data_IF_026304262503
#
_entry.id   IF_026304262503
#
_cell.length_a   1.000
_cell.length_b   1.000
_cell.length_c   1.000
_cell.angle_alpha   90.00
_cell.angle_beta   90.00
_cell.angle_gamma   90.00
#
_symmetry.space_group_name_H-M   'P 1'
#
loop_
_entity.id
_entity.type
_entity.pdbx_description
1 polymer ?
#
# COMPACT_ATOMS: atom_id res chain seq x y z
N UNK A 1 -17.79 9.56 -6.75
CA UNK A 1 -17.09 8.63 -5.84
C UNK A 1 -17.78 9.22 -4.27
N UNK A 2 -17.17 10.07 -4.30
CA UNK A 2 -17.49 10.38 -2.39
C UNK A 2 -19.08 10.82 -2.13
N UNK A 3 -19.81 11.40 -2.76
CA UNK A 3 -21.38 11.26 -2.70
C UNK A 3 -22.03 10.05 -2.91
N UNK A 4 -21.42 9.50 -3.55
CA UNK A 4 -21.89 7.86 -3.99
C UNK A 4 -21.89 7.38 -2.70
N UNK A 5 -21.28 7.44 -1.39
CA UNK A 5 -20.98 6.97 -0.21
C UNK A 5 -21.86 7.48 0.45
N UNK A 6 -23.13 6.26 1.33
CA UNK A 6 -23.94 6.41 2.21
C UNK A 6 -24.07 7.52 3.12
N UNK A 7 -24.68 8.12 3.72
CA UNK A 7 -24.12 9.44 4.59
C UNK A 7 -23.80 9.22 5.91
N UNK A 8 -23.97 7.79 6.34
CA UNK A 8 -23.61 7.24 7.63
C UNK A 8 -21.98 6.51 7.44
N UNK A 9 -21.88 6.63 6.26
CA UNK A 9 -20.19 5.87 6.09
C UNK A 9 -19.37 6.99 5.53
N UNK A 10 -19.88 8.66 5.18
CA UNK A 10 -19.38 9.44 4.26
C UNK A 10 -18.19 10.09 5.30
N UNK A 11 -18.05 9.95 6.26
CA UNK A 11 -17.49 10.71 7.70
C UNK A 11 -15.82 9.92 7.42
N UNK A 12 -16.13 8.58 7.62
CA UNK A 12 -15.28 7.49 7.42
C UNK A 12 -14.45 7.64 6.49
N UNK A 13 -15.03 7.38 5.15
CA UNK A 13 -14.71 6.61 3.78
C UNK A 13 -13.66 7.97 3.29
N UNK A 14 -14.96 8.84 2.93
CA UNK A 14 -14.94 10.33 2.32
C UNK A 14 -13.50 10.94 2.86
N UNK A 15 -13.24 10.65 3.61
CA UNK A 15 -11.65 11.16 4.48
C UNK A 15 -10.99 10.69 3.96
N UNK A 16 -11.14 9.28 3.00
CA UNK A 16 -9.91 8.68 2.94
C UNK A 16 -9.78 8.93 1.04
N UNK A 17 -11.00 9.52 1.04
CA UNK A 17 -10.93 9.71 -0.96
C UNK A 17 -10.52 11.19 -0.72
N UNK A 18 -10.74 11.94 -0.01
CA UNK A 18 -10.17 13.60 0.06
C UNK A 18 -9.06 13.30 0.28
N UNK A 19 -8.33 12.18 1.24
CA UNK A 19 -6.86 12.25 1.08
C UNK A 19 -6.30 11.43 0.00
N UNK A 20 -6.99 10.60 -0.34
CA UNK A 20 -6.06 10.45 -2.08
C UNK A 20 -5.85 11.07 -3.06
N UNK A 21 -7.04 12.15 -3.05
CA UNK A 21 -7.56 13.53 -4.01
C UNK A 21 -6.42 14.51 -4.00
N UNK A 22 -5.97 14.59 -2.76
CA UNK A 22 -5.14 15.90 -2.55
C UNK A 22 -3.81 15.59 -3.15
N UNK A 23 -2.66 14.34 -2.59
CA UNK A 23 -1.99 14.26 -3.56
C UNK A 23 -1.96 14.02 -5.15
N UNK A 24 -3.09 13.26 -5.68
CA UNK A 24 -3.35 13.23 -6.94
C UNK A 24 -3.55 14.44 -8.03
N UNK A 25 -4.32 15.38 -7.35
CA UNK A 25 -4.19 16.40 -7.70
C UNK A 25 -2.62 17.26 -7.59
N UNK A 26 -2.46 17.62 -6.28
CA UNK A 26 -0.82 18.53 -5.97
C UNK A 26 0.27 17.95 -7.20
N UNK A 27 0.57 17.05 -6.42
CA UNK A 27 1.97 16.12 -8.00
C UNK A 27 1.53 14.89 -8.83
N UNK A 28 0.15 15.18 -8.91
CA UNK A 28 0.05 14.65 -10.50
C UNK A 28 0.25 12.37 -10.13
N UNK A 29 0.35 12.00 -8.80
CA UNK A 29 0.18 11.18 -8.69
C UNK A 29 -0.92 9.86 -8.86
N UNK A 30 -1.20 9.58 -9.47
CA UNK A 30 -2.96 8.63 -10.38
C UNK A 30 -3.09 7.81 -9.34
N UNK A 31 -2.10 7.06 -8.77
CA UNK A 31 -2.30 5.58 -8.39
C UNK A 31 -3.23 6.02 -7.01
N UNK A 32 -2.85 6.80 -5.99
CA UNK A 32 -3.45 6.51 -4.57
C UNK A 32 -5.30 7.09 -4.89
N UNK A 33 -5.92 7.42 -5.79
CA UNK A 33 -7.41 7.93 -6.13
C UNK A 33 -7.91 6.91 -7.23
N UNK A 34 -6.88 6.30 -8.28
CA UNK A 34 -7.50 4.88 -9.38
C UNK A 34 -7.28 3.76 -8.25
N UNK A 35 -6.29 3.43 -7.59
CA UNK A 35 -6.28 2.32 -6.42
C UNK A 35 -7.80 1.90 -5.63
N UNK A 36 -8.70 3.02 -5.43
CA UNK A 36 -9.63 3.11 -4.66
C UNK A 36 -10.88 2.83 -5.80
N UNK A 37 -10.96 3.00 -7.12
CA UNK A 37 -12.05 1.29 -7.46
C UNK A 37 -11.05 0.62 -8.85
N UNK A 38 -9.77 0.75 -9.23
CA UNK A 38 -9.60 -0.15 -10.46
C UNK A 38 -9.87 -1.76 -10.01
N UNK A 39 -9.57 -2.15 -8.68
CA UNK A 39 -9.69 -3.47 -8.26
C UNK A 39 -11.46 -3.71 -7.94
N UNK A 40 -12.44 -2.37 -7.34
CA UNK A 40 -13.54 -3.01 -7.25
C UNK A 40 -14.46 -2.77 -8.15
N UNK A 41 -14.28 -1.39 -8.86
CA UNK A 41 -14.67 -1.28 -9.92
C UNK A 41 -14.81 -0.98 -11.38
N UNK A 42 -13.42 -2.26 -12.40
CA UNK A 42 -12.66 -2.09 -13.64
C UNK A 42 -13.20 -1.34 -14.37
N UNK A 43 -14.39 -1.20 -14.82
CA UNK A 43 -15.29 -0.95 -15.51
C UNK A 43 -15.68 0.66 -15.53
N UNK A 44 -15.12 1.26 -14.68
CA UNK A 44 -15.03 2.74 -14.15
C UNK A 44 -13.53 2.98 -14.67
N UNK A 45 -12.35 2.14 -15.00
CA UNK A 45 -10.90 2.21 -15.07
C UNK A 45 -10.99 2.30 -16.11
N UNK A 46 -11.50 1.28 -16.96
CA UNK A 46 -12.04 1.52 -18.46
C UNK A 46 -12.19 2.82 -19.02
N UNK A 47 -12.95 3.29 -18.25
CA UNK A 47 -13.79 4.52 -19.08
C UNK A 47 -12.69 5.74 -18.63
N UNK A 48 -11.79 5.72 -17.52
CA UNK A 48 -10.93 7.09 -16.87
C UNK A 48 -10.02 6.63 -18.07
N UNK A 49 -9.29 5.33 -18.39
CA UNK A 49 -8.54 5.17 -19.60
C UNK A 49 -9.00 6.47 -21.03
N UNK A 50 -9.98 6.20 -21.13
CA UNK A 50 -10.74 6.42 -22.74
C UNK A 50 -11.01 8.13 -22.36
N UNK A 51 -11.51 8.83 -21.23
CA UNK A 51 -11.68 9.78 -20.87
C UNK A 51 -10.17 10.96 -20.76
N UNK A 52 -9.17 10.11 -20.30
CA UNK A 52 -7.94 10.45 -20.41
C UNK A 52 -7.35 10.88 -21.69
N UNK A 53 -7.53 9.57 -22.51
CA UNK A 53 -7.35 10.15 -24.16
C UNK A 53 -7.73 10.71 -24.71
N UNK A 54 -9.03 11.01 -24.52
CA UNK A 54 -9.69 12.13 -25.41
C UNK A 54 -9.50 13.41 -24.58
N UNK A 55 -9.22 14.01 -23.39
CA UNK A 55 -8.53 14.72 -22.73
C UNK A 55 -7.74 15.23 -23.79
N UNK A 56 -7.02 14.50 -23.79
CA UNK A 56 -5.30 15.10 -24.49
C UNK A 56 -5.65 15.25 -26.04
N UNK A 57 -6.76 14.50 -26.77
CA UNK A 57 -7.42 14.38 -28.10
C UNK A 57 -7.95 15.88 -28.49
N UNK A 58 -8.86 16.04 -27.47
CA UNK A 58 -9.59 17.02 -27.91
C UNK A 58 -8.84 18.83 -27.67
N UNK A 59 -7.77 18.79 -26.45
CA UNK A 59 -6.47 19.63 -26.09
C UNK A 59 -5.73 19.98 -27.18
N UNK A 60 -5.88 18.87 -28.20
CA UNK A 60 -4.87 19.00 -29.62
C UNK A 60 -5.63 19.22 -30.57
N UNK A 61 -6.78 18.92 -30.54
CA UNK A 61 -7.89 19.24 -31.70
C UNK A 61 -8.06 21.18 -31.90
N UNK A 62 -8.50 21.51 -30.96
CA UNK A 62 -8.75 22.49 -29.55
C UNK A 62 -7.92 23.88 -30.05
N UNK A 63 -6.42 23.03 -30.41
CA UNK A 63 -5.34 24.10 -30.53
C UNK A 63 -4.87 24.45 -29.23
N UNK A 64 -5.21 23.54 -27.93
CA UNK A 64 -4.75 24.29 -26.35
C UNK A 64 -3.61 23.20 -26.20
N UNK A 65 -2.46 24.19 -26.49
CA UNK A 65 -1.56 23.73 -25.56
C UNK A 65 -0.96 23.61 -24.29
N UNK A 66 -0.30 22.69 -23.73
CA UNK A 66 0.17 22.71 -22.24
C UNK A 66 1.71 21.87 -22.51
N UNK A 67 2.53 22.17 -21.59
CA UNK A 67 3.52 21.76 -21.46
C UNK A 67 3.55 20.52 -20.22
N UNK A 68 3.41 19.03 -20.82
CA UNK A 68 3.51 18.09 -19.57
C UNK A 68 4.76 17.51 -19.58
N UNK A 69 5.10 17.58 -17.73
CA UNK A 69 6.09 16.98 -17.51
C UNK A 69 5.91 15.55 -16.72
N UNK A 70 6.65 14.65 -16.66
CA UNK A 70 6.36 13.24 -15.63
C UNK A 70 5.52 13.88 -14.29
N UNK A 71 4.33 13.70 -13.96
CA UNK A 71 3.61 13.91 -12.83
C UNK A 71 3.35 15.17 -12.46
N UNK A 72 2.33 15.38 -13.70
CA UNK A 72 1.62 17.10 -14.25
C UNK A 72 0.77 17.10 -13.26
N UNK A 73 0.85 17.12 -11.81
CA UNK A 73 0.00 17.94 -11.48
C UNK A 73 -0.20 19.10 -11.09
N UNK A 74 -0.94 20.18 -10.36
CA UNK A 74 -1.23 21.59 -9.41
C UNK A 74 0.07 22.56 -9.85
N UNK A 75 0.76 22.04 -8.51
CA UNK A 75 1.94 22.17 -8.65
C UNK A 75 3.22 22.37 -9.49
N UNK A 76 3.06 21.32 -10.11
CA UNK A 76 4.27 21.43 -11.55
C UNK A 76 3.87 21.64 -12.49
N UNK A 77 2.59 21.86 -13.26
CA UNK A 77 1.76 22.63 -13.98
C UNK A 77 2.06 23.97 -13.82
N UNK A 78 1.69 24.42 -12.67
CA UNK A 78 1.66 25.83 -12.64
C UNK A 78 2.86 26.47 -12.48
N UNK A 79 3.95 25.94 -12.01
CA UNK A 79 5.75 26.09 -12.32
C UNK A 79 6.07 26.50 -13.88
N UNK A 80 5.60 25.57 -14.38
CA UNK A 80 5.79 25.26 -15.80
C UNK A 80 5.20 25.92 -16.79
N UNK A 81 3.89 26.03 -16.69
CA UNK A 81 2.67 26.55 -17.74
C UNK A 81 2.74 27.73 -17.39
N UNK A 82 2.81 28.30 -15.95
CA UNK A 82 2.10 29.77 -15.95
C UNK A 82 3.23 30.90 -16.26
N UNK A 83 4.57 30.31 -16.11
CA UNK A 83 5.38 31.26 -15.73
C UNK A 83 6.02 31.20 -17.82
N UNK A 84 5.68 30.06 -18.38
CA UNK A 84 5.74 29.86 -20.17
C UNK A 84 4.40 30.54 -20.90
N UNK A 85 3.36 31.04 -20.34
CA UNK A 85 1.75 31.03 -20.84
C UNK A 85 1.58 32.02 -21.99
N UNK A 86 3.05 33.08 -21.99
CA UNK A 86 2.53 33.87 -23.30
C UNK A 86 3.49 33.04 -24.42
N UNK A 87 4.37 32.08 -24.37
CA UNK A 87 4.56 31.09 -25.11
C UNK A 87 3.38 29.86 -25.07
N UNK A 88 2.63 29.56 -25.06
CA UNK A 88 1.28 28.39 -24.87
C UNK A 88 0.76 29.12 -25.35
N UNK A 89 0.28 28.24 -26.98
CA UNK A 89 -0.76 28.44 -27.30
C UNK A 89 -1.94 28.03 -26.89
N UNK A 90 -3.13 28.50 -27.04
CA UNK A 90 -4.28 28.18 -26.18
C UNK A 90 -4.32 28.31 -24.85
N UNK A 91 -3.09 28.83 -23.75
CA UNK A 91 -2.99 28.78 -22.18
C UNK A 91 -4.37 28.64 -21.76
N UNK A 92 -4.94 29.25 -22.15
CA UNK A 92 -6.41 29.23 -21.20
C UNK A 92 -7.39 27.80 -21.30
N UNK A 93 -7.06 27.18 -22.29
CA UNK A 93 -8.05 26.18 -22.65
C UNK A 93 -8.12 25.07 -21.59
N UNK A 94 -7.09 24.70 -20.83
CA UNK A 94 -7.21 24.17 -19.16
C UNK A 94 -8.19 24.57 -18.79
N UNK A 95 -8.08 25.83 -18.34
CA UNK A 95 -9.83 26.55 -17.85
C UNK A 95 -11.24 26.13 -18.00
N UNK A 96 -10.95 25.60 -19.38
CA UNK A 96 -11.98 25.36 -20.12
C UNK A 96 -12.82 23.74 -20.19
N UNK A 97 -11.16 22.69 -20.65
CA UNK A 97 -11.41 21.50 -20.61
C UNK A 97 -11.06 20.82 -19.25
N UNK A 98 -10.59 21.55 -18.30
CA UNK A 98 -10.63 20.72 -17.21
C UNK A 98 -12.12 20.78 -16.25
N UNK A 99 -12.48 21.96 -15.76
CA UNK A 99 -13.80 21.85 -15.58
C UNK A 99 -15.05 21.42 -16.20
N UNK A 100 -15.09 20.95 -17.82
CA UNK A 100 -15.50 20.26 -18.21
C UNK A 100 -15.58 19.21 -18.22
N UNK A 101 -14.40 18.65 -18.13
CA UNK A 101 -13.59 17.19 -17.40
C UNK A 101 -14.72 16.72 -16.35
N UNK A 102 -14.09 17.82 -15.38
CA UNK A 102 -14.64 17.51 -14.04
C UNK A 102 -16.18 17.13 -13.50
N UNK A 103 -17.11 18.17 -14.79
CA UNK A 103 -18.45 17.56 -14.69
C UNK A 103 -18.74 16.34 -15.53
N UNK A 104 -17.81 15.61 -16.82
CA UNK A 104 -18.13 14.67 -17.00
C UNK A 104 -17.67 13.64 -16.42
N UNK A 105 -17.15 13.70 -15.81
CA UNK A 105 -16.45 12.19 -15.15
C UNK A 105 -17.25 12.32 -13.59
N UNK A 106 -17.46 13.73 -12.94
CA UNK A 106 -18.62 13.50 -12.07
C UNK A 106 -20.18 12.82 -12.18
N UNK A 107 -20.78 12.81 -13.26
CA UNK A 107 -22.19 12.72 -13.67
C UNK A 107 -21.99 11.40 -14.14
N UNK A 108 -20.97 10.82 -14.89
CA UNK A 108 -20.47 9.56 -15.53
C UNK A 108 -20.16 8.43 -14.08
N UNK A 109 -19.50 8.99 -13.29
CA UNK A 109 -19.18 8.08 -12.65
C UNK A 109 -20.08 7.79 -11.11
N UNK A 110 -20.75 8.92 -10.81
CA UNK A 110 -21.83 9.32 -10.11
C UNK A 110 -23.19 8.14 -10.38
N UNK A 111 -23.76 8.60 -11.52
CA UNK A 111 -24.30 7.55 -12.58
C UNK A 111 -24.06 6.27 -12.25
N UNK A 112 -23.26 5.89 -13.09
CA UNK A 112 -22.78 4.43 -13.11
C UNK A 112 -22.36 3.98 -11.41
N UNK A 113 -21.72 4.34 -10.71
CA UNK A 113 -21.96 3.44 -9.19
C UNK A 113 -23.00 3.60 -8.56
N UNK A 114 -24.42 4.29 -8.90
CA UNK A 114 -25.32 4.23 -8.44
C UNK A 114 -26.23 3.23 -9.19
N UNK A 115 -26.19 3.28 -10.29
CA UNK A 115 -27.30 2.31 -11.19
C UNK A 115 -26.68 1.09 -11.49
N UNK A 116 -24.94 0.64 -11.44
CA UNK A 116 -24.51 -1.08 -11.38
C UNK A 116 -24.58 -1.42 -10.14
N UNK A 117 -24.58 0.03 -8.79
CA UNK A 117 -24.20 -1.09 -7.50
C UNK A 117 -22.79 -0.87 -7.57
N UNK A 118 -21.69 -0.35 -8.07
CA UNK A 118 -20.37 -0.63 -7.44
C UNK A 118 -20.10 -0.52 -6.38
N UNK A 119 -19.61 -1.82 -5.84
CA UNK A 119 -18.99 -1.44 -4.28
C UNK A 119 -17.84 -0.48 -4.32
N UNK A 120 -17.66 0.90 -4.87
CA UNK A 120 -16.52 1.82 -4.49
C UNK A 120 -16.31 1.70 -2.82
N UNK A 121 -15.20 2.25 -2.30
CA UNK A 121 -15.02 2.43 -0.91
C UNK A 121 -15.92 2.97 -0.25
N UNK A 122 -16.76 2.47 1.08
CA UNK A 122 -17.67 3.40 1.98
C UNK A 122 -18.97 3.11 0.90
N UNK A 123 -19.34 2.18 0.39
CA UNK A 123 -20.53 1.87 -0.35
C UNK A 123 -20.95 0.22 -0.08
N UNK A 124 -19.67 -0.73 0.47
CA UNK A 124 -19.73 -2.13 0.38
C UNK A 124 -19.33 -2.15 2.42
N UNK A 125 -20.01 -2.70 2.97
CA UNK A 125 -19.65 -3.01 4.52
C UNK A 125 -18.73 -3.75 4.62
N UNK A 126 -17.94 -4.57 4.28
CA UNK A 126 -17.31 -5.63 3.84
C UNK A 126 -15.43 -5.41 3.47
N UNK A 127 -15.82 -4.06 2.44
CA UNK A 127 -14.68 -3.97 1.61
C UNK A 127 -14.05 -2.54 2.62
N UNK A 128 -12.60 -3.39 3.06
CA UNK A 128 -11.35 -2.52 3.04
C UNK A 128 -11.35 -0.77 3.95
N UNK A 129 -11.69 -0.71 5.70
CA UNK A 129 -11.45 0.46 5.93
C UNK A 129 -9.91 1.48 5.31
N UNK A 130 -9.74 2.40 4.80
CA UNK A 130 -9.00 3.16 4.55
C UNK A 130 -8.71 3.91 5.70
N UNK A 131 -7.43 2.92 6.24
CA UNK A 131 -7.32 3.17 8.07
C UNK A 131 -6.35 4.64 7.85
N UNK A 132 -6.53 5.60 8.69
CA UNK A 132 -5.69 6.47 8.78
C UNK A 132 -4.52 6.57 9.61
N UNK A 133 -3.49 7.00 9.52
CA UNK A 133 -2.17 6.91 9.88
C UNK A 133 -2.44 7.04 11.48
N UNK A 134 -3.71 7.79 12.00
CA UNK A 134 -4.07 7.86 13.67
C UNK A 134 -4.68 6.52 14.06
N UNK A 135 -5.32 5.77 13.15
CA UNK A 135 -6.19 4.45 13.71
C UNK A 135 -5.23 3.40 13.12
N UNK A 136 -4.24 3.38 12.57
CA UNK A 136 -2.74 2.50 12.35
C UNK A 136 -2.32 2.52 12.97
N UNK A 137 -1.71 4.03 13.81
CA UNK A 137 -0.99 3.68 14.96
C UNK A 137 -1.86 3.34 16.39
N UNK A 138 -3.19 3.70 16.23
CA UNK A 138 -4.21 3.13 17.44
C UNK A 138 -4.30 1.25 17.21
N UNK A 139 -4.83 0.80 15.83
CA UNK A 139 -4.18 -0.65 15.71
C UNK A 139 -3.21 -1.39 16.04
N UNK A 140 -2.11 -0.76 15.80
CA UNK A 140 -1.32 -1.41 16.07
C UNK A 140 -0.68 -1.81 17.73
N UNK A 141 -1.04 -0.20 18.30
CA UNK A 141 -1.51 -0.44 19.86
C UNK A 141 -1.83 -1.33 20.60
N UNK A 142 -3.37 -1.67 19.81
CA UNK A 142 -3.89 -2.64 20.17
C UNK A 142 -3.64 -3.81 20.01
N UNK A 143 -2.65 -4.42 18.49
CA UNK A 143 -2.32 -5.44 18.30
C UNK A 143 -1.20 -5.86 19.38
N UNK A 144 -0.23 -4.52 20.15
CA UNK A 144 0.79 -4.71 20.88
C UNK A 144 -0.01 -5.48 21.84
N UNK A 145 -1.23 -4.35 22.59
CA UNK A 145 -1.77 -4.96 23.87
C UNK A 145 -2.40 -6.36 23.49
N UNK A 146 -3.13 -6.66 22.35
CA UNK A 146 -3.62 -8.57 22.55
C UNK A 146 -2.39 -9.71 22.68
N UNK A 147 -1.19 -8.88 22.01
CA UNK A 147 -0.36 -9.82 22.47
C UNK A 147 -0.43 -10.09 23.84
N UNK A 148 -0.04 -9.21 24.72
CA UNK A 148 0.53 -8.74 26.09
C UNK A 148 -0.80 -9.49 26.73
N UNK A 149 -2.35 -9.54 26.50
CA UNK A 149 -3.28 -10.09 27.19
C UNK A 149 -3.44 -11.41 26.78
N UNK A 150 -2.75 -12.37 25.27
CA UNK A 150 -2.39 -13.76 25.20
C UNK A 150 -1.65 -14.44 25.74
N UNK A 151 -0.78 -13.75 26.41
CA UNK A 151 0.53 -14.57 27.08
C UNK A 151 -0.22 -15.23 28.79
N UNK A 152 -1.39 -15.00 28.70
CA UNK A 152 -1.83 -15.55 29.97
C UNK A 152 -2.42 -16.81 30.01
N UNK A 153 -2.90 -17.49 28.94
CA UNK A 153 -3.42 -18.75 28.75
C UNK A 153 -2.42 -20.04 28.54
N UNK A 154 -1.64 -20.94 29.84
CA UNK A 154 -1.12 -21.75 29.35
C UNK A 154 -1.87 -22.68 28.66
N UNK A 155 -1.28 -23.55 27.22
CA UNK A 155 -1.35 -24.69 26.93
C UNK A 155 -0.18 -24.49 25.32
N UNK A 156 -0.71 -23.21 24.89
CA UNK A 156 -0.13 -23.11 23.48
C UNK A 156 1.93 -23.00 23.41
N UNK A 157 2.19 -22.22 24.47
CA UNK A 157 3.44 -21.68 24.88
C UNK A 157 4.67 -22.67 24.78
N UNK A 158 4.71 -23.97 24.66
CA UNK A 158 5.62 -25.15 24.49
C UNK A 158 5.72 -25.84 23.34
N UNK A 159 4.59 -25.41 21.91
CA UNK A 159 5.21 -25.88 20.59
C UNK A 159 5.82 -24.40 19.77
N UNK A 160 5.50 -23.38 20.06
CA UNK A 160 6.34 -21.87 19.93
C UNK A 160 7.30 -21.84 20.60
N UNK A 161 7.49 -22.15 21.44
CA UNK A 161 8.83 -21.88 22.13
C UNK A 161 9.38 -23.07 21.59
N UNK A 162 9.37 -24.26 21.19
CA UNK A 162 10.25 -25.12 20.58
C UNK A 162 10.58 -25.04 19.18
N UNK A 163 9.13 -24.57 18.40
CA UNK A 163 9.69 -24.27 17.23
C UNK A 163 11.16 -22.95 16.62
N UNK A 164 10.76 -22.00 17.77
CA UNK A 164 11.41 -20.89 17.85
C UNK A 164 13.15 -20.88 18.24
N UNK A 165 13.08 -22.04 19.16
CA UNK A 165 14.39 -22.51 19.65
C UNK A 165 15.24 -23.24 18.47
N UNK A 166 14.43 -23.91 17.72
CA UNK A 166 14.90 -24.79 16.36
C UNK A 166 15.30 -23.40 14.98
N UNK A 167 14.59 -22.92 15.42
CA UNK A 167 15.23 -21.70 14.27
C UNK A 167 16.59 -21.21 14.74
N UNK A 168 16.69 -21.06 15.83
CA UNK A 168 17.19 -20.20 16.64
C UNK A 168 19.21 -21.09 16.57
N UNK A 169 18.72 -21.98 17.21
CA UNK A 169 19.77 -23.29 16.44
C UNK A 169 20.43 -23.63 15.16
N UNK A 170 19.58 -23.71 14.38
CA UNK A 170 19.53 -23.63 13.16
C UNK A 170 20.07 -22.64 12.20
N UNK A 171 20.18 -21.32 13.14
CA UNK A 171 21.17 -20.45 12.49
C UNK A 171 22.35 -20.12 12.89
N UNK A 172 23.26 -20.93 14.14
CA UNK A 172 24.31 -20.77 14.91
C UNK A 172 23.98 -20.86 15.78
N UNK A 173 23.01 -20.53 16.71
CA UNK A 173 22.45 -19.83 18.10
C UNK A 173 22.48 -18.68 18.56
N UNK A 174 21.97 -18.44 19.53
CA UNK A 174 22.13 -16.95 19.79
C UNK A 174 23.07 -15.93 19.44
N UNK A 175 24.40 -16.53 19.63
CA UNK A 175 25.65 -15.67 19.66
C UNK A 175 25.81 -15.75 18.02
N UNK A 176 25.72 -16.66 17.42
CA UNK A 176 26.15 -16.30 15.97
C UNK A 176 24.80 -15.39 15.24
N UNK A 177 24.21 -14.84 15.80
CA UNK A 177 22.87 -14.00 15.02
C UNK A 177 23.01 -12.51 15.43
N UNK A 178 23.61 -11.96 14.07
CA UNK A 178 24.34 -10.44 14.07
C UNK A 178 22.94 -9.54 13.75
N UNK A 179 22.61 -9.75 12.73
CA UNK A 179 21.02 -9.45 12.62
C UNK A 179 20.17 -10.06 12.18
N UNK A 180 19.06 -9.47 12.58
CA UNK A 180 17.66 -10.19 12.08
C UNK A 180 16.65 -9.24 11.57
N UNK A 181 16.63 -9.43 10.01
CA UNK A 181 15.35 -8.62 9.33
C UNK A 181 14.51 -9.40 8.90
N UNK A 182 13.01 -9.05 8.23
CA UNK A 182 12.19 -9.72 7.73
C UNK A 182 11.49 -8.68 6.47
N UNK A 183 10.98 -9.74 5.41
CA UNK A 183 10.06 -8.96 4.62
C UNK A 183 8.75 -9.27 4.57
N UNK A 184 8.34 -9.66 3.76
CA UNK A 184 6.83 -9.92 3.50
C UNK A 184 7.09 -11.36 3.81
N UNK A 185 7.68 -11.97 3.34
CA UNK A 185 7.83 -13.25 2.74
C UNK A 185 9.24 -14.70 3.40
N UNK A 186 10.44 -13.43 3.88
CA UNK A 186 11.40 -14.42 3.80
C UNK A 186 11.74 -13.16 5.49
N UNK A 187 12.77 -14.48 6.20
CA UNK A 187 13.63 -13.70 7.32
C UNK A 187 14.97 -14.10 6.89
N UNK A 188 15.80 -12.64 7.16
CA UNK A 188 17.16 -12.38 6.56
C UNK A 188 17.81 -12.65 7.84
N UNK A 189 18.44 -13.54 7.62
CA UNK A 189 19.42 -13.70 9.16
C UNK A 189 20.52 -13.35 8.80
N UNK A 190 21.93 -12.63 9.29
CA UNK A 190 23.10 -12.14 9.03
C UNK A 190 23.79 -12.52 9.87
N UNK A 191 24.68 -13.89 9.79
CA UNK A 191 25.11 -14.55 10.60
C UNK A 191 26.67 -14.02 10.57
N UNK A 192 27.61 -14.55 12.31
CA UNK A 192 28.93 -14.20 12.58
C UNK A 192 29.70 -15.12 11.76
N UNK A 193 29.48 -16.13 11.38
CA UNK A 193 29.95 -17.12 10.81
C UNK A 193 28.69 -18.33 10.06
N UNK A 194 28.66 -18.44 8.72
CA UNK A 194 27.51 -18.77 8.01
C UNK A 194 28.06 -20.22 8.00
N UNK A 195 29.22 -21.16 8.25
CA UNK A 195 29.06 -22.44 8.54
C UNK A 195 28.79 -23.09 9.75
N UNK A 196 28.21 -22.54 10.74
CA UNK A 196 27.41 -23.02 11.79
C UNK A 196 26.00 -23.37 11.26
N UNK A 197 25.70 -22.73 9.95
CA UNK A 197 24.31 -22.64 9.74
C UNK A 197 23.83 -24.45 9.38
N UNK A 198 22.92 -25.00 10.21
CA UNK A 198 21.92 -25.93 10.16
C UNK A 198 20.77 -26.03 9.15
N UNK A 199 20.90 -26.49 7.90
CA UNK A 199 20.01 -26.68 7.25
C UNK A 199 18.82 -27.71 6.88
N UNK A 200 19.66 -28.96 8.33
CA UNK A 200 19.02 -30.13 8.62
C UNK A 200 17.67 -29.76 9.30
N UNK A 201 17.93 -28.58 10.67
CA UNK A 201 17.24 -28.05 11.54
C UNK A 201 16.12 -27.24 10.93
N UNK A 202 16.46 -26.16 10.09
CA UNK A 202 15.68 -25.03 9.25
C UNK A 202 14.99 -25.64 8.29
N UNK A 203 15.02 -27.31 7.69
CA UNK A 203 14.10 -27.80 7.07
C UNK A 203 12.97 -28.50 7.95
N UNK A 204 13.36 -28.88 9.20
CA UNK A 204 12.49 -29.01 10.37
C UNK A 204 11.09 -28.10 10.60
N UNK A 205 11.79 -27.09 10.17
CA UNK A 205 10.51 -25.71 10.78
C UNK A 205 9.68 -25.40 9.69
N UNK A 206 9.41 -26.34 8.80
CA UNK A 206 8.46 -26.22 7.67
C UNK A 206 8.67 -25.07 7.03
N UNK A 207 9.83 -24.32 6.93
CA UNK A 207 10.42 -23.42 5.60
C UNK A 207 9.89 -24.06 4.43
N UNK A 208 9.51 -23.19 3.46
CA UNK A 208 9.66 -23.55 1.86
C UNK A 208 10.89 -23.68 1.14
N UNK A 209 11.52 -23.27 2.05
CA UNK A 209 13.58 -23.31 1.61
C UNK A 209 14.18 -22.07 2.00
N UNK A 210 15.57 -22.07 1.77
CA UNK A 210 16.46 -20.97 2.15
C UNK A 210 17.33 -21.18 1.35
N UNK A 211 18.25 -19.35 1.00
CA UNK A 211 19.29 -19.44 0.42
C UNK A 211 20.10 -18.58 1.21
N UNK A 212 21.64 -19.14 1.25
CA UNK A 212 22.84 -18.73 1.34
C UNK A 212 23.05 -17.46 0.32
N UNK A 213 24.19 -16.23 0.90
CA UNK A 213 24.05 -15.09 0.23
C UNK A 213 25.46 -14.21 1.05
N UNK A 214 26.57 -14.57 0.60
CA UNK A 214 27.27 -13.91 1.60
C UNK A 214 27.33 -14.37 2.76
N UNK A 215 27.55 -13.97 3.71
CA UNK A 215 27.12 -14.05 5.50
C UNK A 215 25.81 -13.63 5.83
N UNK A 216 24.50 -14.21 5.00
CA UNK A 216 23.63 -14.05 4.96
C UNK A 216 22.52 -15.25 4.49
N UNK A 217 21.75 -16.10 5.23
CA UNK A 217 21.42 -16.75 5.07
C UNK A 217 19.26 -15.93 5.04
N UNK A 218 18.79 -16.63 3.42
CA UNK A 218 16.93 -15.80 3.69
C UNK A 218 16.50 -17.31 3.96
N UNK A 219 15.64 -17.08 4.58
CA UNK A 219 14.58 -18.42 5.17
C UNK A 219 12.95 -18.42 4.78
N UNK A 220 12.81 -19.03 3.65
CA UNK A 220 11.19 -18.36 2.93
C UNK A 220 10.49 -19.29 4.17
N UNK A 221 9.67 -18.43 5.21
CA UNK A 221 7.91 -18.61 5.70
C UNK A 221 7.10 -18.61 5.49
N UNK A 222 6.71 -17.68 4.64
CA UNK A 222 5.22 -17.14 3.44
C UNK A 222 5.33 -16.23 4.83
N UNK A 223 3.54 -15.99 4.44
CA UNK A 223 3.11 -14.43 5.32
C UNK A 223 3.16 -14.65 6.71
N UNK A 224 3.43 -15.61 7.55
CA UNK A 224 3.88 -16.02 8.85
C UNK A 224 4.83 -14.98 9.31
N UNK A 225 5.66 -14.74 8.09
CA UNK A 225 7.18 -14.68 8.83
C UNK A 225 7.58 -13.38 9.74
N UNK A 226 6.58 -12.44 9.74
CA UNK A 226 6.23 -11.32 10.56
C UNK A 226 6.55 -11.75 11.93
N UNK A 227 5.28 -12.74 11.92
CA UNK A 227 5.31 -13.29 13.34
C UNK A 227 6.32 -14.07 14.06
N UNK A 228 7.25 -15.08 13.43
CA UNK A 228 7.97 -15.46 13.73
C UNK A 228 8.91 -14.54 13.96
N UNK A 229 9.48 -13.73 13.30
CA UNK A 229 10.85 -13.01 13.87
C UNK A 229 10.06 -11.82 14.61
N UNK A 230 9.25 -11.89 14.79
CA UNK A 230 8.98 -11.03 16.17
C UNK A 230 9.41 -11.32 17.50
N UNK A 231 8.45 -12.81 17.43
CA UNK A 231 8.73 -13.86 18.78
C UNK A 231 10.45 -14.36 19.00
N UNK A 232 11.29 -14.46 17.68
CA UNK A 232 12.29 -14.85 17.49
C UNK A 232 13.31 -13.70 18.32
N UNK A 233 13.39 -12.13 17.93
CA UNK A 233 13.74 -11.15 18.90
C UNK A 233 13.15 -11.26 20.06
N UNK A 234 12.20 -11.00 20.60
CA UNK A 234 11.79 -11.04 22.00
C UNK A 234 12.43 -11.98 22.77
N UNK A 235 13.06 -13.29 22.19
CA UNK A 235 13.48 -14.33 22.53
C UNK A 235 15.18 -14.20 23.09
N UNK A 236 15.64 -13.59 21.72
CA UNK A 236 16.80 -13.03 21.90
C UNK A 236 17.00 -11.92 22.19
N UNK A 237 16.19 -10.99 22.65
CA UNK A 237 16.61 -9.69 23.48
C UNK A 237 17.14 -8.78 22.38
N UNK A 238 16.94 -8.60 21.39
CA UNK A 238 17.81 -8.38 20.07
C UNK A 238 16.35 -7.47 19.86
N UNK A 239 15.99 -5.69 19.96
CA UNK A 239 15.68 -5.04 19.95
C UNK A 239 15.84 -4.07 18.47
N UNK A 240 15.18 -3.95 17.53
CA UNK A 240 15.52 -3.79 16.24
C UNK A 240 15.79 -2.32 16.14
#
# INVERSE_FOLDING_TARGET
MYFAIPKENRKIYGAGIISALLPSALSGATEPIEFTFLFTAPLLFVIHIFYTGFTYMFMYLCGFAQVSTRGSGIITWAIVNLINARNIQGFWGLFVIGPLMVGIYFVTFYFMIIKLNFKTPGRDKNITKLISKKEYKQAKQLEKQKIKTKQKDTKENELDNEFINKIIIGCGGAEDIKIMANCVTRLRVTMHDISKFDKSIVDKTKSYGYKEIGNQVQIIYGPKVTTIATLVREKLGIEG
#
